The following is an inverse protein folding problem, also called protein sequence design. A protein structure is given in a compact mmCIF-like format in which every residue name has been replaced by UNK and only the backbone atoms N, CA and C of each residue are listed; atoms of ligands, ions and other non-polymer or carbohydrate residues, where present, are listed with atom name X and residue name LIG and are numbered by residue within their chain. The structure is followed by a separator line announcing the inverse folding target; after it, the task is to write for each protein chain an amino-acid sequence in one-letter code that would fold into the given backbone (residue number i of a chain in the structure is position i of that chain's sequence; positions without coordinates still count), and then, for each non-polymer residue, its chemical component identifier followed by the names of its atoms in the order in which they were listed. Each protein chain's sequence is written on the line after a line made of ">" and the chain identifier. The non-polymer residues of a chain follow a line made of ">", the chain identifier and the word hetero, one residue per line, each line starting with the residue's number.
data_IF_291929321242
#
_entry.id   IF_291929321242
#
_cell.length_a   1.000
_cell.length_b   1.000
_cell.length_c   1.000
_cell.angle_alpha   90.00
_cell.angle_beta   90.00
_cell.angle_gamma   90.00
#
_symmetry.space_group_name_H-M   'P 1'
#
loop_
_entity.id
_entity.type
_entity.pdbx_description
1 polymer ?
#
# COMPACT_ATOMS: atom_id res chain seq x y z
N UNK A 1 42.46 11.81 -17.71
CA UNK A 1 41.81 11.21 -16.25
C UNK A 1 41.41 9.63 -16.42
N UNK A 2 41.58 9.25 -15.38
CA UNK A 2 41.07 7.43 -15.77
C UNK A 2 39.61 7.53 -15.41
N UNK A 3 39.01 6.99 -17.04
CA UNK A 3 38.07 6.89 -17.18
C UNK A 3 36.84 5.52 -16.00
N UNK A 4 36.15 5.76 -15.01
CA UNK A 4 35.77 4.34 -14.46
C UNK A 4 34.12 3.76 -15.20
N UNK A 5 33.97 2.70 -15.43
CA UNK A 5 32.94 2.48 -16.02
C UNK A 5 31.97 1.91 -14.94
N UNK A 6 30.99 2.60 -14.80
CA UNK A 6 29.29 2.03 -14.01
C UNK A 6 28.50 0.91 -14.25
N UNK A 7 28.20 0.47 -13.71
CA UNK A 7 27.09 -0.67 -14.17
C UNK A 7 26.27 -0.69 -13.03
N UNK A 8 25.24 -0.44 -13.18
CA UNK A 8 23.90 -0.13 -11.71
C UNK A 8 22.65 -1.32 -12.27
N UNK A 9 22.66 -2.52 -11.62
CA UNK A 9 21.68 -3.44 -11.68
C UNK A 9 20.63 -3.48 -10.67
N UNK A 10 19.73 -3.03 -10.43
CA UNK A 10 18.42 -3.33 -9.86
C UNK A 10 17.98 -5.27 -10.13
N UNK A 11 17.89 -5.84 -9.06
CA UNK A 11 17.60 -6.78 -8.82
C UNK A 11 16.01 -6.60 -7.84
N UNK A 12 14.49 -7.00 -8.72
CA UNK A 12 13.53 -6.93 -8.10
C UNK A 12 12.99 -8.26 -7.68
N UNK A 13 12.35 -8.44 -6.83
CA UNK A 13 12.12 -9.80 -6.33
C UNK A 13 11.26 -10.01 -5.01
N UNK A 14 9.94 -10.68 -4.99
CA UNK A 14 8.99 -11.25 -4.41
C UNK A 14 8.74 -12.42 -4.22
N UNK A 15 8.63 -13.05 -2.94
CA UNK A 15 8.65 -14.05 -3.33
C UNK A 15 7.09 -14.64 -3.81
N UNK A 16 6.57 -15.92 -4.24
CA UNK A 16 5.64 -16.30 -4.17
C UNK A 16 4.26 -16.53 -3.10
N UNK A 17 3.53 -15.46 -2.81
CA UNK A 17 2.55 -15.22 -2.12
C UNK A 17 1.30 -16.00 -2.15
N UNK A 18 0.82 -16.25 -3.27
CA UNK A 18 -0.03 -16.91 -3.60
C UNK A 18 0.32 -18.48 -3.35
N UNK A 19 -1.47 -18.93 -2.17
CA UNK A 19 -1.32 -20.17 -1.88
C UNK A 19 -2.29 -20.80 -3.29
N UNK A 20 -1.51 -21.94 -3.68
CA UNK A 20 -1.88 -22.50 -4.84
C UNK A 20 -3.32 -23.36 -4.51
N UNK A 21 -3.12 -23.81 -3.35
CA UNK A 21 -4.43 -24.88 -3.03
C UNK A 21 -5.93 -23.92 -2.66
N UNK A 22 -5.70 -22.78 -1.89
CA UNK A 22 -6.51 -21.88 -1.89
C UNK A 22 -6.81 -20.85 -2.72
N UNK A 23 -5.82 -20.52 -3.72
CA UNK A 23 -5.41 -19.22 -4.69
C UNK A 23 -5.59 -17.77 -4.22
N UNK A 24 -5.39 -17.75 -2.09
CA UNK A 24 -5.21 -16.84 -1.49
C UNK A 24 -4.17 -15.91 -1.57
N UNK A 25 -4.17 -14.81 -1.79
CA UNK A 25 -2.67 -14.16 -1.67
C UNK A 25 -2.28 -14.31 0.19
N UNK A 26 -1.35 -14.75 0.58
CA UNK A 26 -0.82 -14.38 1.97
C UNK A 26 -0.33 -13.44 2.97
N UNK A 27 0.14 -12.43 1.66
CA UNK A 27 0.65 -10.80 2.10
C UNK A 27 0.59 -10.33 1.01
N UNK A 28 0.18 -9.23 1.28
CA UNK A 28 0.51 -7.72 0.22
C UNK A 28 1.52 -7.49 -0.32
N UNK A 29 2.70 -8.15 -0.11
CA UNK A 29 3.73 -7.27 -0.47
C UNK A 29 4.04 -6.92 -1.88
N UNK A 30 3.80 -8.32 -2.83
CA UNK A 30 3.71 -7.57 -4.32
C UNK A 30 3.02 -6.40 -4.76
N UNK A 31 1.38 -6.53 -4.23
CA UNK A 31 0.76 -5.26 -4.69
C UNK A 31 1.55 -3.77 -4.24
N UNK A 32 1.60 -3.63 -2.61
CA UNK A 32 2.01 -2.85 -2.04
C UNK A 32 3.64 -1.97 -2.58
N UNK A 33 4.53 -3.31 -2.52
CA UNK A 33 5.98 -2.38 -3.51
C UNK A 33 5.78 -2.45 -4.83
N UNK A 34 4.90 -2.82 -5.45
CA UNK A 34 4.48 -2.20 -6.94
C UNK A 34 3.75 -1.19 -7.13
N UNK A 35 3.30 -0.42 -6.53
CA UNK A 35 2.73 0.65 -5.88
C UNK A 35 3.69 1.64 -5.57
N UNK A 36 4.73 0.99 -4.61
CA UNK A 36 5.85 2.29 -4.03
C UNK A 36 7.14 2.32 -4.22
N UNK A 37 7.59 1.25 -5.41
CA UNK A 37 9.28 0.94 -5.17
C UNK A 37 9.39 0.65 -7.14
N UNK A 38 8.88 -0.02 -7.94
CA UNK A 38 8.70 -0.26 -8.75
C UNK A 38 8.64 0.67 -9.96
N UNK A 39 7.67 1.30 -9.99
CA UNK A 39 7.56 2.36 -11.08
C UNK A 39 8.46 3.65 -11.13
N UNK A 40 8.25 4.04 -9.68
CA UNK A 40 8.65 5.17 -9.50
C UNK A 40 10.41 5.37 -9.99
N UNK A 41 11.16 3.97 -9.67
CA UNK A 41 12.32 3.83 -10.18
C UNK A 41 12.86 3.89 -11.25
N UNK A 42 12.37 3.37 -12.24
CA UNK A 42 11.67 2.97 -13.71
C UNK A 42 11.45 4.88 -14.45
N UNK A 43 10.43 5.53 -13.77
CA UNK A 43 9.82 6.78 -13.95
C UNK A 43 11.02 7.82 -13.51
N UNK A 44 11.67 7.64 -12.70
CA UNK A 44 12.71 8.75 -13.00
C UNK A 44 13.88 9.33 -13.28
N UNK A 45 14.11 7.90 -14.61
CA UNK A 45 15.02 7.57 -16.18
C UNK A 45 14.35 8.81 -16.48
N UNK A 46 13.54 9.08 -16.89
CA UNK A 46 12.58 10.22 -17.61
C UNK A 46 13.52 11.44 -16.97
N UNK A 47 13.65 12.07 -16.14
CA UNK A 47 14.75 12.86 -15.86
C UNK A 47 16.41 13.29 -15.89
N UNK A 48 16.77 11.69 -16.16
CA UNK A 48 18.26 11.86 -16.62
C UNK A 48 18.53 10.65 -17.45
N UNK A 49 18.15 10.86 -18.74
CA UNK A 49 18.05 10.19 -19.64
C UNK A 49 19.26 9.21 -20.26
N UNK A 50 20.57 9.71 -19.60
CA UNK A 50 22.16 9.37 -19.86
C UNK A 50 22.61 8.75 -18.90
N UNK A 51 21.88 8.39 -17.85
CA UNK A 51 21.99 7.62 -16.98
C UNK A 51 21.71 5.91 -17.18
N UNK A 52 22.40 4.78 -17.57
CA UNK A 52 22.00 3.72 -17.75
C UNK A 52 21.88 2.60 -17.00
N UNK A 53 20.93 1.53 -16.80
CA UNK A 53 20.81 0.91 -15.48
C UNK A 53 20.18 0.12 -15.85
N UNK A 54 20.06 -1.24 -15.42
CA UNK A 54 19.53 -2.67 -15.95
C UNK A 54 18.18 -3.11 -15.16
N UNK A 55 17.44 -3.57 -14.85
CA UNK A 55 16.17 -4.03 -14.32
C UNK A 55 15.87 -5.23 -14.40
N UNK A 56 16.19 -6.54 -13.60
CA UNK A 56 15.80 -7.37 -13.67
C UNK A 56 14.61 -8.13 -12.71
N UNK A 57 13.47 -8.47 -13.25
CA UNK A 57 12.22 -8.82 -12.99
C UNK A 57 11.80 -9.97 -12.34
N UNK A 58 12.13 -10.91 -11.53
CA UNK A 58 11.54 -12.14 -11.43
C UNK A 58 10.70 -12.59 -12.03
N UNK A 59 10.22 -13.69 -12.43
CA UNK A 59 9.15 -14.17 -13.37
C UNK A 59 8.01 -14.41 -11.79
N UNK A 60 8.16 -14.81 -10.54
CA UNK A 60 7.15 -15.19 -9.60
C UNK A 60 7.16 -13.15 -9.26
N UNK A 61 7.41 -12.27 -9.52
CA UNK A 61 6.57 -10.95 -9.28
C UNK A 61 6.00 -10.11 -10.70
N UNK A 62 6.36 -10.89 -11.87
CA UNK A 62 5.13 -10.20 -12.78
C UNK A 62 4.04 -11.42 -12.51
N UNK A 63 3.92 -12.58 -12.71
CA UNK A 63 2.77 -13.44 -12.39
C UNK A 63 2.39 -12.97 -11.32
N UNK A 64 2.31 -12.83 -10.26
CA UNK A 64 1.73 -11.92 -9.35
C UNK A 64 1.04 -10.65 -9.39
N UNK A 65 2.08 -9.84 -10.14
CA UNK A 65 1.22 -8.40 -10.40
C UNK A 65 0.30 -8.76 -11.60
N UNK A 66 0.32 -9.50 -12.50
CA UNK A 66 -0.60 -9.63 -13.98
C UNK A 66 -1.82 -10.41 -13.12
N UNK A 67 -1.95 -10.78 -11.92
CA UNK A 67 -3.25 -11.33 -11.34
C UNK A 67 -3.93 -9.61 -10.19
N UNK A 68 -3.08 -9.11 -10.03
CA UNK A 68 -4.76 -8.02 -9.61
C UNK A 68 -4.35 -6.79 -10.88
N UNK A 69 -3.89 -6.67 -11.62
CA UNK A 69 -3.95 -5.91 -12.93
C UNK A 69 -5.14 -6.73 -13.54
N UNK A 70 -5.41 -8.12 -13.76
CA UNK A 70 -6.36 -8.78 -14.27
C UNK A 70 -7.64 -8.55 -13.66
N UNK A 71 -7.22 -8.33 -11.83
CA UNK A 71 -8.61 -8.49 -10.92
C UNK A 71 -9.13 -9.67 -10.47
N UNK A 72 -8.04 -10.39 -10.99
CA UNK A 72 -8.17 -12.17 -10.51
C UNK A 72 -7.30 -12.45 -9.18
N UNK A 73 -6.82 -11.20 -8.41
CA UNK A 73 -6.27 -11.57 -7.35
C UNK A 73 -6.72 -11.87 -6.20
N UNK A 74 -6.66 -12.65 -5.41
CA UNK A 74 -7.70 -13.22 -4.20
C UNK A 74 -6.72 -12.68 -2.93
N UNK A 75 -6.60 -11.15 -2.45
CA UNK A 75 -6.15 -10.96 -2.09
C UNK A 75 -6.60 -10.16 -0.41
N UNK A 76 -6.71 -11.01 0.75
CA UNK A 76 -7.52 -10.44 1.93
C UNK A 76 -7.37 -9.16 2.68
N UNK A 77 -6.52 -8.77 2.21
CA UNK A 77 -5.60 -7.06 2.62
C UNK A 77 -6.31 -6.18 1.81
N UNK A 78 -6.70 -6.25 0.39
CA UNK A 78 -7.38 -5.70 -0.23
C UNK A 78 -8.59 -5.49 0.11
N UNK A 79 -8.99 -6.67 0.48
CA UNK A 79 -10.21 -6.58 0.27
C UNK A 79 -10.86 -6.05 1.59
N UNK A 80 -10.28 -6.31 2.95
CA UNK A 80 -10.45 -5.75 3.71
C UNK A 80 -10.05 -3.77 3.41
N UNK A 81 -9.25 -3.79 2.73
CA UNK A 81 -9.28 -2.34 2.42
C UNK A 81 -10.13 -1.39 1.53
N UNK A 82 -10.64 -2.15 0.77
CA UNK A 82 -12.03 -1.79 -0.27
C UNK A 82 -13.42 -1.84 0.27
N UNK A 83 -13.47 -2.70 1.31
CA UNK A 83 -14.82 -2.91 2.40
C UNK A 83 -14.88 -1.85 2.88
N UNK A 84 -16.46 -1.31 2.98
CA UNK A 84 -16.87 -0.23 3.22
C UNK A 84 -16.96 -0.53 4.79
N UNK A 85 -16.74 0.37 5.52
CA UNK A 85 -16.30 0.45 7.27
C UNK A 85 -17.23 0.15 7.73
N UNK A 86 -18.57 0.60 7.54
CA UNK A 86 -20.16 0.07 8.09
C UNK A 86 -20.15 -1.41 7.93
N UNK A 87 -19.82 -1.99 6.49
CA UNK A 87 -19.67 -3.40 6.67
C UNK A 87 -19.28 -4.00 6.72
N UNK A 88 -17.96 -4.06 7.63
CA UNK A 88 -16.44 -4.58 8.46
C UNK A 88 -17.49 -5.68 9.80
N UNK A 89 -17.29 -6.39 9.91
CA UNK A 89 -17.49 -7.76 11.03
C UNK A 89 -16.79 -7.28 12.08
N UNK A 90 -16.62 -8.05 12.77
CA UNK A 90 -15.64 -7.77 13.83
C UNK A 90 -13.90 -8.54 13.99
N UNK A 91 -14.02 -9.59 12.95
CA UNK A 91 -13.07 -10.00 12.17
C UNK A 91 -12.15 -9.43 11.73
N UNK A 92 -13.20 -8.98 10.69
CA UNK A 92 -12.77 -7.95 9.53
C UNK A 92 -12.16 -6.56 10.29
N UNK A 93 -12.64 -5.96 11.37
CA UNK A 93 -12.21 -5.04 11.68
C UNK A 93 -10.64 -5.05 12.48
N UNK A 94 -10.49 -6.40 13.35
CA UNK A 94 -9.45 -6.65 13.52
C UNK A 94 -8.41 -7.15 12.66
N UNK A 95 -9.04 -7.86 11.86
CA UNK A 95 -7.81 -8.05 10.56
C UNK A 95 -7.42 -6.39 10.37
N UNK A 96 -8.30 -5.82 10.11
CA UNK A 96 -7.87 -3.99 9.63
C UNK A 96 -6.48 -3.04 10.88
N UNK A 97 -7.10 -3.35 11.76
CA UNK A 97 -5.71 -3.08 13.31
C UNK A 97 -5.00 -3.58 12.73
N UNK A 98 -4.75 -5.60 12.91
CA UNK A 98 -3.31 -6.22 12.87
C UNK A 98 -2.85 -5.71 11.66
N UNK A 99 -3.48 -5.32 9.89
CA UNK A 99 -2.42 -5.43 8.97
C UNK A 99 -2.63 -4.11 8.55
N UNK A 100 -3.38 -3.09 8.45
CA UNK A 100 -3.23 -1.75 7.88
C UNK A 100 -2.55 -0.77 8.70
N UNK A 101 -2.15 -1.30 9.68
CA UNK A 101 -0.58 -0.73 10.45
C UNK A 101 0.75 -1.33 9.48
N UNK A 102 0.77 -1.88 8.69
CA UNK A 102 2.16 -2.55 8.06
C UNK A 102 2.61 -1.85 7.12
N UNK A 103 3.54 -0.67 7.17
CA UNK A 103 4.22 0.51 7.05
C UNK A 103 5.13 0.81 8.12
N UNK A 104 6.28 1.46 7.35
CA UNK A 104 7.41 2.40 8.38
C UNK A 104 6.35 3.23 9.18
N UNK A 105 6.92 3.13 10.56
CA UNK A 105 5.94 3.91 11.38
C UNK A 105 6.30 5.57 11.27
N UNK A 106 7.74 5.80 11.12
CA UNK A 106 8.20 7.45 11.07
C UNK A 106 7.88 7.87 9.38
N UNK A 107 8.53 7.22 8.72
CA UNK A 107 8.46 7.30 6.94
C UNK A 107 7.20 7.67 6.28
N UNK A 108 6.16 6.64 6.56
CA UNK A 108 5.37 6.28 5.94
C UNK A 108 3.83 6.46 6.67
N UNK A 109 3.96 6.10 7.75
CA UNK A 109 2.58 6.21 9.15
C UNK A 109 2.65 7.61 9.48
N UNK A 110 4.11 7.83 9.91
CA UNK A 110 4.02 8.94 10.47
C UNK A 110 4.07 10.40 9.41
N UNK A 111 4.19 10.71 8.20
CA UNK A 111 3.96 11.27 7.15
C UNK A 111 2.44 12.26 7.31
N UNK A 112 1.58 11.35 7.55
CA UNK A 112 0.07 11.31 7.51
C UNK A 112 -0.28 11.78 8.86
N UNK A 113 -0.61 13.15 9.69
CA UNK A 113 -1.30 13.06 11.18
C UNK A 113 -1.93 12.44 11.27
N UNK A 114 -3.13 11.74 10.59
CA UNK A 114 -4.49 11.19 10.80
C UNK A 114 -4.09 10.03 11.34
N UNK A 115 -3.00 9.30 9.84
CA UNK A 115 -2.69 8.27 10.02
C UNK A 115 -1.74 7.35 11.27
N UNK A 116 -0.56 8.52 11.54
CA UNK A 116 0.02 8.30 13.07
C UNK A 116 -0.99 8.72 14.11
N UNK A 117 -1.99 9.22 14.01
CA UNK A 117 -2.74 9.20 15.48
C UNK A 117 -3.67 8.38 15.53
N UNK A 118 -4.15 7.24 14.78
CA UNK A 118 -4.59 6.00 14.35
C UNK A 118 -3.74 4.83 14.94
N UNK A 119 -2.48 5.11 14.37
CA UNK A 119 -1.42 4.41 15.18
C UNK A 119 -1.13 4.45 16.61
N UNK A 120 -0.98 5.75 16.88
CA UNK A 120 -0.83 5.88 18.40
C UNK A 120 -1.61 5.25 19.08
N UNK A 121 -3.01 5.34 18.63
CA UNK A 121 -4.53 4.76 19.49
C UNK A 121 -4.39 3.19 19.56
N UNK A 122 -4.12 2.89 18.58
CA UNK A 122 -3.61 0.91 18.35
C UNK A 122 -2.70 0.56 19.16
N UNK A 123 -1.31 1.16 19.64
CA UNK A 123 0.14 1.28 20.46
C UNK A 123 -0.73 0.99 21.83
N UNK A 124 -1.24 2.39 22.04
CA UNK A 124 -1.92 2.58 23.06
C UNK A 124 -2.88 1.46 24.03
N UNK A 125 -3.21 0.31 22.59
CA UNK A 125 -4.18 -0.26 23.28
C UNK A 125 -3.60 -1.78 23.97
N UNK A 126 -2.09 -1.70 23.29
CA UNK A 126 -1.58 -2.81 24.26
C UNK A 126 -0.67 -3.59 22.64
N UNK A 127 -1.02 -2.78 21.09
CA UNK A 127 -1.00 -3.83 20.34
C UNK A 127 -1.87 -4.99 20.03
N UNK A 128 -3.05 -5.35 20.28
CA UNK A 128 -4.15 -5.74 20.65
C UNK A 128 -4.99 -5.43 19.63
N UNK A 129 -5.58 -5.98 18.98
CA UNK A 129 -6.73 -5.43 17.71
C UNK A 129 -8.18 -6.00 18.48
N UNK A 130 -8.36 -6.28 19.50
CA UNK A 130 -9.15 -6.83 20.16
C UNK A 130 -9.85 -5.99 21.59
N UNK A 131 -8.81 -5.26 22.01
CA UNK A 131 -8.31 -3.95 22.69
C UNK A 131 -8.65 -3.24 22.01
N UNK A 132 -8.33 -2.74 21.18
CA UNK A 132 -8.36 -1.39 19.67
C UNK A 132 -9.28 -1.11 19.25
N UNK A 133 -10.26 -2.52 18.79
CA UNK A 133 -11.85 -2.59 18.23
C UNK A 133 -12.47 -1.54 18.93
N UNK A 134 -12.57 -1.84 20.43
CA UNK A 134 -13.65 -1.37 21.23
C UNK A 134 -13.76 0.29 21.26
N UNK A 135 -12.35 1.04 20.95
CA UNK A 135 -12.48 2.40 20.87
C UNK A 135 -11.91 3.24 19.29
N UNK A 136 -12.09 2.36 18.25
CA UNK A 136 -12.31 2.51 17.05
C UNK A 136 -13.96 2.69 16.37
N UNK A 137 -14.23 4.03 15.97
CA UNK A 137 -15.62 4.14 15.10
C UNK A 137 -15.27 3.49 13.94
N UNK A 138 -16.74 3.66 12.81
CA UNK A 138 -16.77 3.24 12.02
C UNK A 138 -15.23 4.63 10.57
N UNK A 139 -15.92 5.53 11.38
CA UNK A 139 -14.80 7.12 10.16
C UNK A 139 -13.26 6.43 10.60
N UNK A 140 -13.30 6.21 11.90
CA UNK A 140 -11.47 5.72 12.37
C UNK A 140 -11.23 4.52 11.34
N UNK A 141 -11.98 3.86 10.76
CA UNK A 141 -11.64 2.44 9.84
C UNK A 141 -11.58 2.95 8.81
N UNK A 142 -12.65 4.07 8.16
CA UNK A 142 -12.58 4.70 6.53
C UNK A 142 -11.16 5.49 6.63
N UNK A 143 -11.00 5.82 7.35
CA UNK A 143 -9.52 6.77 7.44
C UNK A 143 -8.49 5.72 7.29
N UNK A 144 -8.37 4.51 8.14
CA UNK A 144 -7.21 4.12 8.66
C UNK A 144 -7.60 3.04 7.01
N UNK A 145 -8.49 3.14 6.02
CA UNK A 145 -7.80 1.81 5.10
C UNK A 145 -7.87 3.13 3.50
N UNK A 146 -8.17 4.09 3.94
CA UNK A 146 -7.75 5.00 2.96
C UNK A 146 -6.32 5.53 2.80
N UNK A 147 -5.77 5.65 4.48
CA UNK A 147 -4.50 6.22 4.59
C UNK A 147 -3.51 5.05 4.74
N UNK A 148 -3.79 3.97 4.78
CA UNK A 148 -3.21 2.46 4.35
C UNK A 148 -2.44 2.14 3.40
N UNK A 149 -3.14 2.41 2.05
CA UNK A 149 -3.22 2.53 0.89
C UNK A 149 -2.49 3.61 0.17
N UNK A 150 -2.71 5.07 0.65
CA UNK A 150 -1.84 6.02 0.08
C UNK A 150 -0.47 6.27 0.84
N UNK A 151 -0.74 5.42 1.70
CA UNK A 151 1.14 5.48 2.24
C UNK A 151 2.12 4.80 1.72
N UNK A 152 1.55 3.72 0.51
CA UNK A 152 2.25 3.07 -0.60
C UNK A 152 2.45 3.54 -1.57
N UNK A 153 1.85 4.74 -1.99
CA UNK A 153 2.05 5.64 -3.29
C UNK A 153 3.50 5.95 -3.67
N UNK A 154 3.98 5.90 -4.38
CA UNK A 154 5.16 6.57 -5.33
C UNK A 154 4.87 8.03 -5.41
N UNK A 155 5.98 8.39 -5.01
CA UNK A 155 6.15 10.02 -4.76
C UNK A 155 5.50 10.50 -6.29
N UNK A 156 5.43 10.34 -7.36
CA UNK A 156 4.68 10.39 -8.52
C UNK A 156 3.40 10.41 -8.69
N UNK A 157 2.77 9.40 -7.92
CA UNK A 157 1.64 9.32 -7.95
C UNK A 157 0.80 10.33 -7.06
N UNK A 158 1.28 10.39 -5.24
CA UNK A 158 1.47 11.77 -4.54
C UNK A 158 1.14 13.07 -5.04
N UNK A 159 1.75 13.23 -6.43
CA UNK A 159 1.66 14.61 -7.14
C UNK A 159 -0.12 14.72 -7.87
N UNK A 160 -0.52 13.65 -7.94
CA UNK A 160 -1.77 13.33 -8.84
C UNK A 160 -3.17 14.74 -8.44
N UNK A 161 -3.56 15.27 -9.17
CA UNK A 161 -4.37 16.22 -8.25
C UNK A 161 -5.62 15.65 -7.54
N UNK A 162 -5.92 14.20 -8.03
CA UNK A 162 -7.10 13.18 -6.87
C UNK A 162 -6.06 12.70 -5.61
N UNK A 163 -5.42 11.79 -6.01
CA UNK A 163 -4.29 11.77 -4.63
C UNK A 163 -3.85 13.22 -3.67
N UNK A 164 -3.84 14.20 -4.41
CA UNK A 164 -2.91 15.42 -3.88
C UNK A 164 -4.33 16.15 -2.79
N UNK A 165 -5.36 16.32 -2.96
CA UNK A 165 -6.46 16.55 -2.86
C UNK A 165 -6.91 15.41 -1.76
N UNK A 166 -7.06 14.20 -2.00
CA UNK A 166 -6.73 13.43 -0.39
C UNK A 166 -5.63 13.65 0.62
N UNK A 167 -4.89 13.89 0.36
CA UNK A 167 -3.32 14.24 1.30
C UNK A 167 -4.30 15.48 1.86
N UNK A 168 -4.42 16.33 1.32
CA UNK A 168 -4.40 17.57 1.70
C UNK A 168 -6.11 17.66 2.79
N UNK A 169 -6.66 16.67 2.30
CA UNK A 169 -7.83 16.55 2.80
C UNK A 169 -7.56 15.64 4.60
N UNK A 170 -7.06 14.77 4.90
CA UNK A 170 -6.15 14.28 5.53
C UNK A 170 -6.97 13.31 6.62
N UNK A 171 -7.57 13.53 6.79
CA UNK A 171 -8.73 12.62 7.52
C UNK A 171 -10.93 12.89 6.83
N UNK A 172 -11.43 11.93 7.87
CA UNK A 172 -12.89 11.86 7.09
C UNK A 172 -13.30 11.83 6.11
N UNK A 173 -12.85 10.80 5.60
CA UNK A 173 -12.23 10.24 4.15
C UNK A 173 -14.38 9.74 3.73
N UNK A 174 -14.43 9.45 3.01
CA UNK A 174 -16.04 9.21 2.39
C UNK A 174 -15.42 7.78 1.50
N UNK A 175 -16.54 7.23 2.04
CA UNK A 175 -16.71 5.70 0.70
C UNK A 175 -16.43 5.98 -1.09
N UNK A 176 -16.52 7.07 -1.37
CA UNK A 176 -16.53 7.88 -2.63
C UNK A 176 -14.51 7.54 -2.47
N UNK A 177 -14.08 8.48 -1.53
CA UNK A 177 -12.70 8.73 -1.45
C UNK A 177 -11.76 7.21 -1.66
N UNK A 178 -12.13 6.26 -0.94
CA UNK A 178 -11.79 4.98 -0.65
C UNK A 178 -11.73 4.53 -2.15
N UNK A 179 -12.96 4.39 -2.45
CA UNK A 179 -13.29 3.97 -4.03
C UNK A 179 -12.30 4.01 -4.74
N UNK A 180 -11.97 5.44 -4.81
CA UNK A 180 -10.87 6.38 -5.81
C UNK A 180 -9.35 5.63 -5.44
N UNK A 181 -9.23 5.40 -4.29
CA UNK A 181 -7.96 5.09 -3.85
C UNK A 181 -7.43 3.62 -4.59
N UNK A 182 -8.94 3.08 -4.38
CA UNK A 182 -8.47 1.47 -4.68
C UNK A 182 -8.86 1.32 -6.35
N UNK A 183 -9.14 1.86 -7.13
CA UNK A 183 -9.45 1.84 -8.19
C UNK A 183 -8.24 2.24 -9.16
N UNK A 184 -7.46 3.59 -8.64
CA UNK A 184 -6.22 4.07 -8.74
C UNK A 184 -5.11 3.12 -8.48
N UNK A 185 -4.95 2.01 -7.67
CA UNK A 185 -4.20 1.02 -7.21
C UNK A 185 -4.08 -0.40 -8.68
N UNK A 186 -4.97 -0.33 -9.60
CA UNK A 186 -5.25 -0.86 -11.07
C UNK A 186 -4.73 -0.23 -12.09
N UNK A 187 -4.32 0.93 -12.09
CA UNK A 187 -3.82 1.70 -13.04
C UNK A 187 -2.47 1.49 -13.04
#
# INVERSE_FOLDING_TARGET
>A
MPVVRVVILWHQHQPFYKDLVTGEYRLPWVRLHALKDYYGMVKLLDEFPDVHQTFNLVPSLITQIQDYVSGTAHDPFLHVAAKPAKDLTADDRRFALQYLFQANPTNMIGRYPRYRELWNRYRSSGDSPERAEKFFQPQDFTDLQVLSQIAWFDEFFLEEPEIAGLIQKGHGYSLEDQHLVIARQRE
#
